data_IF_799209987481
#
_entry.id   IF_799209987481
#
_cell.length_a   1.000
_cell.length_b   1.000
_cell.length_c   1.000
_cell.angle_alpha   90.00
_cell.angle_beta   90.00
_cell.angle_gamma   90.00
#
_symmetry.space_group_name_H-M   'P 1'
#
loop_
_entity.id
_entity.type
_entity.pdbx_description
1 polymer ?
#
# COMPACT_ATOMS: atom_id res chain seq x y z
N UNK A 1 2.10 -0.31 -13.84
CA UNK A 1 1.30 0.55 -14.03
C UNK A 1 0.15 0.62 -14.45
N UNK A 2 -0.80 1.27 -13.64
CA UNK A 2 -2.25 1.00 -13.74
C UNK A 2 -2.53 1.92 -15.30
N UNK A 3 -3.27 1.29 -16.25
CA UNK A 3 -3.56 2.49 -17.53
C UNK A 3 -4.93 2.62 -17.78
N UNK A 4 -5.00 3.91 -16.53
CA UNK A 4 -6.01 5.04 -15.65
C UNK A 4 -6.99 5.07 -17.47
N UNK A 5 -7.98 5.07 -17.32
CA UNK A 5 -8.85 5.97 -18.39
C UNK A 5 -8.93 7.77 -17.80
N UNK A 6 -8.45 8.63 -18.29
CA UNK A 6 -8.51 9.85 -18.31
C UNK A 6 -9.79 10.62 -17.52
N UNK A 7 -9.82 11.26 -16.59
CA UNK A 7 -10.84 12.03 -15.99
C UNK A 7 -12.06 12.56 -16.67
N UNK A 8 -11.24 13.49 -17.48
CA UNK A 8 -11.93 14.36 -18.32
C UNK A 8 -12.77 13.66 -19.60
N UNK A 9 -12.59 12.04 -19.61
CA UNK A 9 -13.46 10.91 -20.75
C UNK A 9 -13.86 9.79 -19.89
N UNK A 10 -14.01 9.89 -18.56
CA UNK A 10 -14.76 8.84 -18.41
C UNK A 10 -16.07 9.22 -18.20
N UNK A 11 -16.93 10.31 -18.32
CA UNK A 11 -17.90 10.74 -18.72
C UNK A 11 -18.20 11.27 -19.86
N UNK A 12 -19.79 10.88 -20.18
CA UNK A 12 -20.45 11.40 -21.50
C UNK A 12 -21.15 12.62 -21.56
N UNK A 13 -21.44 13.37 -22.14
CA UNK A 13 -21.95 14.78 -22.10
C UNK A 13 -23.00 14.93 -21.54
N UNK A 14 -23.75 13.96 -20.83
CA UNK A 14 -24.68 13.79 -20.13
C UNK A 14 -24.47 13.61 -18.23
N UNK A 15 -22.40 13.78 -18.18
CA UNK A 15 -22.36 13.00 -17.08
C UNK A 15 -22.02 11.89 -16.76
N UNK A 16 -22.29 10.89 -17.24
CA UNK A 16 -22.83 9.66 -17.04
C UNK A 16 -21.22 8.81 -17.21
N UNK A 17 -20.37 7.99 -16.37
CA UNK A 17 -19.37 7.29 -16.64
C UNK A 17 -19.85 6.29 -17.47
N UNK A 18 -18.72 5.79 -18.11
CA UNK A 18 -19.06 4.84 -19.40
C UNK A 18 -19.50 3.59 -19.05
N UNK A 19 -18.82 3.22 -17.67
CA UNK A 19 -19.01 1.67 -17.11
C UNK A 19 -20.61 2.22 -16.19
N UNK A 20 -21.50 3.01 -16.32
CA UNK A 20 -23.19 3.06 -16.48
C UNK A 20 -23.57 2.87 -16.78
N UNK A 21 -23.53 2.85 -18.37
CA UNK A 21 -24.07 2.16 -18.74
C UNK A 21 -25.90 1.65 -18.53
N UNK A 22 -25.94 1.17 -17.68
CA UNK A 22 -27.36 0.49 -17.56
C UNK A 22 -28.46 0.91 -16.06
N UNK A 23 -27.77 2.53 -15.61
CA UNK A 23 -28.86 3.50 -14.80
C UNK A 23 -28.30 4.83 -15.33
N UNK A 24 -29.07 5.20 -14.89
CA UNK A 24 -29.05 7.40 -15.17
C UNK A 24 -28.38 7.63 -13.84
N UNK A 25 -27.33 7.23 -14.23
CA UNK A 25 -26.20 8.48 -12.67
C UNK A 25 -25.16 9.17 -13.47
N UNK A 26 -25.20 10.31 -12.57
CA UNK A 26 -23.76 10.96 -13.10
C UNK A 26 -22.98 10.43 -12.06
N UNK A 27 -21.34 10.81 -12.46
CA UNK A 27 -20.27 10.90 -12.39
C UNK A 27 -20.52 11.18 -10.25
N UNK A 28 -20.86 12.11 -9.80
CA UNK A 28 -21.76 12.91 -8.78
C UNK A 28 -22.27 11.97 -7.92
N UNK A 29 -23.40 11.61 -8.54
CA UNK A 29 -23.89 10.66 -7.83
C UNK A 29 -23.38 9.81 -7.46
N UNK A 30 -22.73 8.47 -8.39
CA UNK A 30 -21.97 7.52 -8.39
C UNK A 30 -21.06 8.04 -7.00
N UNK A 31 -20.28 8.52 -7.19
CA UNK A 31 -19.32 9.02 -5.86
C UNK A 31 -20.25 9.37 -4.69
N UNK A 32 -21.44 10.32 -5.16
CA UNK A 32 -21.74 9.85 -3.49
C UNK A 32 -22.67 8.56 -3.13
N UNK A 33 -22.63 7.94 -3.81
CA UNK A 33 -23.10 6.57 -3.48
C UNK A 33 -21.85 5.66 -2.65
N UNK A 34 -20.89 5.66 -3.26
CA UNK A 34 -19.46 5.16 -2.89
C UNK A 34 -19.45 5.87 -1.54
N UNK A 35 -19.54 7.02 -1.22
CA UNK A 35 -18.95 7.37 0.23
C UNK A 35 -20.44 7.48 1.27
N UNK A 36 -21.09 6.89 0.76
CA UNK A 36 -22.68 6.30 1.51
C UNK A 36 -22.36 6.04 3.12
N UNK A 37 -23.27 6.92 3.88
CA UNK A 37 -23.11 5.77 5.67
C UNK A 37 -23.23 4.40 5.72
N UNK A 38 -24.28 4.05 5.18
CA UNK A 38 -24.50 2.15 4.86
C UNK A 38 -23.44 1.79 4.09
N UNK A 39 -22.73 0.55 4.78
CA UNK A 39 -22.09 -0.31 4.08
C UNK A 39 -22.27 -1.32 3.10
N UNK A 40 -23.76 -1.33 3.34
CA UNK A 40 -24.20 -2.26 1.94
C UNK A 40 -24.36 -1.18 0.94
N UNK A 41 -25.01 -0.16 0.72
CA UNK A 41 -25.51 0.72 -0.22
C UNK A 41 -23.81 0.70 -0.99
N UNK A 42 -22.83 1.34 0.10
CA UNK A 42 -21.79 1.54 -0.56
C UNK A 42 -20.84 0.02 -1.63
N UNK A 43 -21.35 -0.82 -0.78
CA UNK A 43 -20.93 -2.37 -1.53
C UNK A 43 -21.21 -2.79 -2.46
N UNK A 44 -22.96 -2.71 -2.81
CA UNK A 44 -23.64 -2.90 -3.99
C UNK A 44 -23.37 -1.74 -5.34
N UNK A 45 -22.75 -0.43 -5.13
CA UNK A 45 -22.31 0.06 -5.90
C UNK A 45 -21.11 0.17 -6.05
N UNK A 46 -19.96 -0.51 -5.80
CA UNK A 46 -18.61 -0.39 -5.58
C UNK A 46 -18.69 -1.93 -6.56
N UNK A 47 -19.31 -2.84 -6.03
CA UNK A 47 -19.34 -4.20 -6.82
C UNK A 47 -20.22 -3.82 -8.45
N UNK A 48 -21.01 -2.81 -8.54
CA UNK A 48 -21.79 -2.60 -9.63
C UNK A 48 -20.22 -2.25 -10.48
N UNK A 49 -19.26 -0.91 -9.92
CA UNK A 49 -18.73 -0.59 -10.79
C UNK A 49 -17.35 -1.30 -10.92
N UNK A 50 -17.25 -2.69 -9.98
CA UNK A 50 -16.39 -3.77 -10.45
C UNK A 50 -16.93 -4.82 -11.18
N UNK A 51 -18.46 -4.96 -12.01
CA UNK A 51 -18.35 -5.69 -12.68
C UNK A 51 -18.29 -4.93 -14.23
N UNK A 52 -18.59 -3.76 -14.45
CA UNK A 52 -18.71 -2.80 -15.85
C UNK A 52 -17.44 -2.26 -16.32
N UNK A 53 -16.79 -1.38 -15.49
CA UNK A 53 -15.39 -0.64 -15.25
C UNK A 53 -14.00 -1.62 -16.03
N UNK A 54 -13.43 -0.73 -16.52
CA UNK A 54 -12.23 -1.88 -16.67
C UNK A 54 -11.46 -1.98 -15.10
N UNK A 55 -10.71 -2.96 -15.02
CA UNK A 55 -10.25 -3.46 -13.42
C UNK A 55 -9.25 -2.14 -12.98
N UNK A 56 -8.36 -1.59 -13.64
CA UNK A 56 -7.57 -0.49 -13.56
C UNK A 56 -8.48 1.09 -12.98
N UNK A 57 -9.59 0.94 -13.27
CA UNK A 57 -10.42 2.34 -13.28
C UNK A 57 -11.41 2.52 -12.30
N UNK A 58 -11.38 1.02 -11.34
CA UNK A 58 -12.33 0.99 -10.70
C UNK A 58 -11.11 1.35 -9.32
N UNK A 59 -9.70 1.53 -9.28
CA UNK A 59 -8.52 2.64 -7.98
C UNK A 59 -8.40 3.50 -8.39
N UNK A 60 -9.47 3.97 -9.24
CA UNK A 60 -9.66 5.81 -9.51
C UNK A 60 -10.62 6.21 -8.29
N UNK A 61 -11.12 5.32 -8.04
CA UNK A 61 -12.70 5.40 -6.91
C UNK A 61 -12.76 4.66 -5.88
N UNK A 62 -11.70 3.95 -5.62
CA UNK A 62 -11.61 2.62 -4.24
C UNK A 62 -10.58 2.29 -3.77
N UNK A 63 -9.91 2.44 -3.03
CA UNK A 63 -8.78 2.02 -2.65
C UNK A 63 -8.70 0.75 -2.15
N UNK A 64 -7.80 0.12 -2.58
CA UNK A 64 -7.70 -1.84 -1.88
C UNK A 64 -8.13 -1.88 -0.81
N UNK A 65 -7.13 -1.23 0.29
CA UNK A 65 -8.23 -1.50 1.49
C UNK A 65 -9.59 -1.34 2.06
N UNK A 66 -10.20 -0.52 0.88
CA UNK A 66 -11.53 -0.37 0.96
C UNK A 66 -12.38 -1.64 0.42
N UNK A 67 -11.97 -2.03 -0.52
CA UNK A 67 -12.15 -3.06 -1.64
C UNK A 67 -12.40 -4.55 -0.44
N UNK A 68 -11.10 -4.28 0.07
CA UNK A 68 -10.82 -5.46 1.29
C UNK A 68 -11.88 -5.77 2.15
N UNK A 69 -11.87 -4.20 3.04
CA UNK A 69 -12.71 -4.13 3.88
C UNK A 69 -14.18 -4.80 3.41
N UNK A 70 -14.69 -3.65 2.53
CA UNK A 70 -16.07 -4.13 1.74
C UNK A 70 -16.46 -5.71 1.68
N UNK A 71 -15.36 -6.37 1.14
CA UNK A 71 -15.31 -7.59 0.24
C UNK A 71 -16.34 -8.91 0.60
N UNK A 72 -16.66 -8.87 1.95
CA UNK A 72 -17.80 -9.50 2.81
C UNK A 72 -19.33 -9.55 2.09
N UNK A 73 -19.37 -7.79 2.02
CA UNK A 73 -20.45 -7.47 1.50
C UNK A 73 -20.99 -7.61 0.08
N UNK A 74 -19.98 -7.09 -1.06
CA UNK A 74 -19.91 -6.45 -2.37
C UNK A 74 -19.63 -7.98 -2.90
N UNK A 75 -19.32 -9.17 -2.55
CA UNK A 75 -18.42 -10.21 -3.37
C UNK A 75 -19.86 -10.93 -3.77
N UNK A 76 -20.94 -10.85 -2.82
CA UNK A 76 -22.43 -11.36 -3.37
C UNK A 76 -22.38 -11.17 -4.87
N UNK A 77 -22.49 -9.58 -4.90
CA UNK A 77 -23.01 -8.82 -6.54
C UNK A 77 -21.91 -9.09 -7.58
N UNK A 78 -21.09 -9.25 -7.74
CA UNK A 78 -20.20 -9.49 -8.58
C UNK A 78 -20.42 -10.24 -9.74
N UNK A 79 -21.01 -11.55 -9.39
CA UNK A 79 -21.68 -12.38 -10.62
C UNK A 79 -20.58 -13.21 -11.15
N UNK A 80 -20.30 -12.71 -12.58
CA UNK A 80 -19.56 -13.22 -13.65
C UNK A 80 -18.24 -13.23 -13.19
N UNK A 81 -17.67 -11.78 -12.51
CA UNK A 81 -16.49 -11.23 -12.28
C UNK A 81 -16.03 -11.51 -11.33
N UNK A 82 -16.60 -12.26 -10.22
CA UNK A 82 -16.35 -12.35 -8.96
C UNK A 82 -15.07 -13.34 -8.73
N UNK A 83 -14.40 -13.93 -10.08
CA UNK A 83 -13.66 -15.17 -10.03
C UNK A 83 -12.38 -14.26 -10.33
N UNK A 84 -12.51 -13.20 -11.57
CA UNK A 84 -11.41 -12.41 -11.69
C UNK A 84 -10.50 -11.44 -10.30
N UNK A 85 -11.84 -11.05 -9.82
CA UNK A 85 -11.31 -10.13 -8.63
C UNK A 85 -11.14 -11.13 -7.61
N UNK A 86 -11.76 -12.48 -7.37
CA UNK A 86 -10.94 -12.68 -6.07
C UNK A 86 -9.70 -13.30 -6.56
N UNK A 87 -9.45 -13.71 -7.64
CA UNK A 87 -7.76 -13.96 -7.99
C UNK A 87 -7.27 -12.94 -8.38
N UNK A 88 -7.72 -11.56 -8.25
CA UNK A 88 -6.51 -10.58 -8.73
C UNK A 88 -6.43 -10.01 -7.34
N UNK A 89 -7.09 -9.76 -6.11
CA UNK A 89 -6.78 -9.77 -5.06
C UNK A 89 -6.16 -10.54 -3.81
N UNK A 90 -6.37 -11.84 -4.33
CA UNK A 90 -5.47 -12.63 -3.74
C UNK A 90 -3.90 -13.05 -4.27
N UNK A 91 -3.86 -12.54 -5.68
CA UNK A 91 -2.89 -12.39 -5.86
C UNK A 91 -1.48 -11.63 -5.76
N UNK A 92 -2.23 -10.13 -5.17
CA UNK A 92 -2.47 -8.91 -4.90
C UNK A 92 -1.57 -9.02 -3.19
N UNK A 93 -2.09 -10.02 -2.48
CA UNK A 93 -2.09 -10.63 -1.15
C UNK A 93 -0.81 -11.37 -1.02
N UNK A 94 -0.36 -12.30 -1.88
CA UNK A 94 0.15 -13.29 -2.10
C UNK A 94 1.75 -12.26 -1.89
N UNK A 95 1.86 -11.38 -3.03
CA UNK A 95 2.60 -10.42 -3.12
C UNK A 95 3.22 -9.46 -1.86
N UNK A 96 2.62 -8.84 -1.51
CA UNK A 96 2.32 -8.44 -0.65
C UNK A 96 3.15 -9.14 0.55
N UNK A 97 2.20 -10.26 1.16
CA UNK A 97 2.95 -11.20 1.95
C UNK A 97 4.34 -11.99 1.69
N UNK A 98 4.84 -11.81 0.84
CA UNK A 98 6.50 -11.88 0.32
C UNK A 98 6.96 -10.78 0.46
N UNK A 99 6.64 -9.64 0.31
CA UNK A 99 7.28 -8.24 0.23
C UNK A 99 7.43 -8.19 2.27
N UNK A 100 6.68 -8.63 2.65
CA UNK A 100 6.51 -8.54 4.28
C UNK A 100 7.54 -9.78 4.72
N UNK A 101 7.47 -10.29 4.24
CA UNK A 101 8.74 -11.55 4.87
C UNK A 101 10.04 -11.14 4.88
N UNK A 102 9.84 -10.64 3.40
CA UNK A 102 11.60 -9.99 3.50
C UNK A 102 11.50 -9.09 4.00
N UNK A 103 10.76 -7.86 4.18
CA UNK A 103 10.76 -6.83 5.03
C UNK A 103 11.08 -6.88 6.59
N UNK A 104 10.46 -8.02 7.49
CA UNK A 104 10.79 -8.59 8.32
C UNK A 104 12.33 -9.20 8.64
N UNK A 105 12.92 -9.85 7.29
CA UNK A 105 14.24 -10.15 7.32
C UNK A 105 14.81 -9.34 7.33
N UNK A 106 15.05 -8.05 6.66
CA UNK A 106 15.81 -7.26 6.42
C UNK A 106 15.78 -5.98 7.80
N UNK A 107 14.80 -6.00 8.30
CA UNK A 107 14.63 -5.33 9.41
C UNK A 107 15.04 -6.02 10.77
N UNK A 108 15.24 -7.29 10.98
CA UNK A 108 16.32 -8.13 11.98
C UNK A 108 17.37 -7.77 11.41
N UNK A 109 17.95 -7.97 10.28
CA UNK A 109 18.94 -7.60 9.31
C UNK A 109 20.26 -5.84 10.02
N UNK A 110 19.41 -5.05 9.70
CA UNK A 110 19.79 -3.99 10.65
C UNK A 110 19.94 -3.63 11.94
N UNK A 111 19.17 -4.65 12.42
CA UNK A 111 19.29 -4.66 14.15
C UNK A 111 20.67 -5.17 14.22
N UNK A 112 20.95 -6.65 13.66
CA UNK A 112 22.57 -7.30 13.79
C UNK A 112 23.80 -6.65 13.45
N UNK A 113 23.45 -5.68 11.90
CA UNK A 113 24.14 -5.31 11.67
C UNK A 113 24.00 -4.42 10.77
N UNK A 114 24.34 -3.11 10.71
CA UNK A 114 23.68 -1.75 10.08
C UNK A 114 24.39 -1.56 8.83
N UNK A 115 23.76 -1.84 7.69
CA UNK A 115 24.89 -1.43 6.51
C UNK A 115 23.65 -0.82 5.94
N UNK A 116 24.39 -0.28 4.78
CA UNK A 116 23.65 0.70 3.83
C UNK A 116 22.82 -0.10 2.65
N UNK A 117 23.21 -0.99 2.38
CA UNK A 117 22.54 -1.91 1.16
C UNK A 117 21.10 -2.42 1.96
N UNK A 118 21.37 -2.88 3.24
CA UNK A 118 19.46 -3.20 4.12
C UNK A 118 18.74 -2.36 4.43
N UNK A 119 19.52 -1.03 4.77
CA UNK A 119 18.67 0.01 4.17
C UNK A 119 18.13 0.96 2.96
N UNK A 120 18.78 0.91 2.31
CA UNK A 120 18.02 0.91 0.81
C UNK A 120 17.58 -0.28 0.83
N UNK A 121 17.65 -1.27 0.91
CA UNK A 121 16.52 -2.60 0.75
C UNK A 121 15.18 -2.15 1.25
N UNK A 122 14.98 -2.14 2.71
CA UNK A 122 13.71 -1.61 3.70
C UNK A 122 12.93 -0.53 2.94
N UNK A 123 14.02 0.79 2.42
CA UNK A 123 13.24 1.89 1.35
C UNK A 123 12.75 1.38 -0.03
N UNK A 124 13.49 0.40 -0.64
CA UNK A 124 12.75 -0.28 -1.63
C UNK A 124 11.23 -1.11 -1.59
N UNK A 125 11.31 -1.52 -0.58
CA UNK A 125 10.38 -2.52 -0.28
C UNK A 125 8.85 -1.85 0.61
N UNK A 126 9.03 -1.03 1.52
CA UNK A 126 8.77 0.36 2.07
C UNK A 126 7.63 0.89 0.71
N UNK A 127 8.53 1.53 -0.66
CA UNK A 127 7.65 1.82 -1.43
C UNK A 127 7.11 0.88 -2.36
N UNK A 128 7.77 -0.36 -2.46
CA UNK A 128 6.73 -1.23 -3.44
C UNK A 128 5.27 -1.76 -2.55
N UNK A 129 5.51 -0.93 -1.29
CA UNK A 129 3.93 -1.33 -0.63
C UNK A 129 4.10 -2.20 0.58
N UNK A 130 5.15 -2.79 0.69
CA UNK A 130 5.06 -3.69 1.91
C UNK A 130 4.64 -2.76 3.33
N UNK A 131 4.43 -3.61 4.59
CA UNK A 131 3.78 -3.43 5.77
C UNK A 131 4.78 -3.24 6.59
N UNK A 132 4.96 -1.83 7.13
CA UNK A 132 6.40 -1.29 8.28
C UNK A 132 5.60 -1.88 9.68
N UNK A 133 3.85 -1.91 9.71
CA UNK A 133 3.77 -2.02 11.06
C UNK A 133 3.37 -3.57 11.27
N UNK A 134 3.38 -4.38 10.20
CA UNK A 134 3.28 -5.73 9.90
C UNK A 134 4.68 -6.67 10.17
N UNK A 135 5.09 -6.02 9.70
CA UNK A 135 6.77 -6.36 9.39
C UNK A 135 7.13 -5.97 11.05
N UNK A 136 7.16 -4.80 11.33
CA UNK A 136 7.41 -4.79 13.03
C UNK A 136 7.03 -5.77 14.15
N UNK A 137 5.87 -5.76 13.92
CA UNK A 137 5.36 -7.11 14.92
C UNK A 137 5.68 -8.12 14.51
N UNK A 138 6.22 -8.72 13.49
CA UNK A 138 6.32 -10.19 13.28
C UNK A 138 8.29 -10.32 13.70
N UNK A 139 8.96 -9.44 13.46
CA UNK A 139 10.55 -9.31 13.36
C UNK A 139 10.53 -9.81 14.98
N UNK A 140 10.38 -9.76 15.68
CA UNK A 140 10.86 -10.00 16.98
C UNK A 140 10.47 -12.13 16.71
N UNK A 141 9.30 -12.52 15.89
CA UNK A 141 9.61 -14.01 15.56
C UNK A 141 10.89 -14.86 15.19
N UNK A 142 11.11 -13.67 14.67
CA UNK A 142 12.91 -14.44 13.19
C UNK A 142 14.12 -13.70 14.18
N UNK A 143 13.94 -12.57 15.24
CA UNK A 143 14.91 -12.28 15.73
C UNK A 143 14.59 -11.89 17.17
N UNK A 144 14.44 -12.85 18.49
CA UNK A 144 14.40 -12.07 19.68
C UNK A 144 14.81 -10.89 20.75
N UNK A 145 15.77 -10.50 20.04
CA UNK A 145 16.39 -9.35 20.41
C UNK A 145 16.04 -8.39 19.91
N UNK A 146 14.87 -8.47 19.20
CA UNK A 146 14.28 -7.12 18.21
C UNK A 146 13.07 -7.01 18.59
N UNK A 147 13.21 -5.17 18.94
CA UNK A 147 12.49 -3.88 19.00
C UNK A 147 12.27 -2.89 18.33
N UNK A 148 11.64 -2.08 17.74
CA UNK A 148 11.12 -1.32 17.12
C UNK A 148 11.86 -0.14 17.78
N UNK A 149 12.38 -0.08 19.29
CA UNK A 149 13.16 1.20 19.74
C UNK A 149 15.02 0.26 20.06
N UNK A 150 14.62 -0.57 20.19
CA UNK A 150 16.18 -0.87 19.90
C UNK A 150 16.40 -0.37 18.25
N UNK A 151 15.87 -1.23 17.24
CA UNK A 151 16.04 -0.58 16.16
C UNK A 151 16.27 1.30 15.65
N UNK A 152 15.14 1.35 16.30
CA UNK A 152 15.65 3.26 15.98
C UNK A 152 16.66 3.59 16.98
N UNK A 153 16.98 3.40 18.12
CA UNK A 153 18.18 3.46 18.54
C UNK A 153 19.83 3.59 17.72
N UNK A 154 19.48 2.28 17.82
CA UNK A 154 20.59 1.65 16.27
C UNK A 154 21.13 2.94 15.14
N UNK A 155 19.41 2.63 14.52
CA UNK A 155 19.49 3.40 13.43
C UNK A 155 20.34 5.22 13.77
N UNK A 156 19.94 5.80 14.76
CA UNK A 156 20.43 7.38 15.26
C UNK A 156 21.54 7.06 15.31
N UNK A 157 22.80 6.43 15.88
CA UNK A 157 24.14 6.11 15.72
C UNK A 157 24.52 5.90 14.40
N UNK A 158 23.90 5.37 12.98
CA UNK A 158 24.64 5.83 12.04
C UNK A 158 24.69 6.46 10.84
N UNK A 159 25.85 6.62 10.61
CA UNK A 159 25.80 7.61 9.42
C UNK A 159 26.08 7.26 7.90
N UNK A 160 24.72 7.38 7.20
CA UNK A 160 25.25 6.49 6.09
C UNK A 160 25.66 7.38 4.60
N UNK A 161 25.70 8.80 4.80
CA UNK A 161 25.99 10.10 4.12
C UNK A 161 28.26 9.51 3.44
N UNK A 162 28.96 9.20 4.64
CA UNK A 162 30.28 9.20 4.05
C UNK A 162 30.52 7.88 3.42
N UNK A 163 29.63 6.79 3.74
CA UNK A 163 29.63 5.47 3.02
C UNK A 163 29.05 5.81 1.75
N UNK A 164 27.95 6.14 1.63
CA UNK A 164 27.38 6.35 0.23
C UNK A 164 28.56 7.52 -0.99
N UNK A 165 29.06 8.46 -0.13
CA UNK A 165 30.03 9.05 -1.01
C UNK A 165 31.05 8.42 -1.12
N UNK A 166 31.47 7.46 -0.42
CA UNK A 166 32.65 6.57 -0.96
C UNK A 166 32.20 5.39 -1.83
N UNK A 167 30.89 4.86 -1.67
CA UNK A 167 30.86 4.02 -2.90
C UNK A 167 29.87 4.97 -3.89
N UNK A 168 30.37 6.11 -4.40
CA UNK A 168 30.51 7.08 -5.94
C UNK A 168 28.92 7.26 -6.07
N UNK A 169 28.04 7.06 -4.32
CA UNK A 169 26.67 7.93 -4.82
C UNK A 169 26.67 9.09 -5.22
N UNK A 170 25.46 10.15 -5.88
CA UNK A 170 25.50 11.12 -5.78
C UNK A 170 25.02 11.70 -5.11
N UNK A 171 25.02 13.40 -4.39
CA UNK A 171 24.73 14.29 -3.13
C UNK A 171 23.04 13.79 -2.87
N UNK A 172 22.51 13.72 -4.03
CA UNK A 172 21.17 13.62 -3.95
C UNK A 172 20.97 12.16 -3.50
N UNK A 173 21.30 11.17 -4.02
CA UNK A 173 21.23 9.86 -3.36
C UNK A 173 21.52 9.39 -1.72
N UNK A 174 22.60 10.63 -1.66
CA UNK A 174 23.03 10.27 -0.16
C UNK A 174 22.04 11.10 0.63
N UNK A 175 21.72 12.12 0.13
CA UNK A 175 20.99 12.96 1.45
C UNK A 175 19.26 12.00 1.09
N UNK A 176 18.95 11.52 0.12
CA UNK A 176 17.99 10.96 0.13
C UNK A 176 17.75 9.47 0.82
N UNK A 177 18.70 8.76 1.03
CA UNK A 177 18.86 7.73 2.11
C UNK A 177 19.34 7.73 3.35
N UNK A 178 19.80 8.89 4.37
CA UNK A 178 19.91 9.82 5.11
C UNK A 178 17.95 10.51 5.67
N UNK A 179 17.49 11.34 4.79
CA UNK A 179 16.38 11.75 4.85
C UNK A 179 15.66 9.93 5.51
N UNK A 180 15.31 9.37 4.66
CA UNK A 180 14.84 8.05 4.52
C UNK A 180 14.78 7.13 5.99
N UNK A 181 16.70 7.11 6.23
CA UNK A 181 16.77 6.60 7.67
C UNK A 181 15.86 7.95 8.88
N UNK A 182 16.15 8.58 8.97
CA UNK A 182 15.30 9.98 9.63
C UNK A 182 13.80 9.68 10.26
N UNK A 183 13.19 9.37 8.86
CA UNK A 183 11.59 9.08 8.31
C UNK A 183 11.48 7.84 9.24
N UNK A 184 12.25 6.55 9.05
CA UNK A 184 12.34 5.22 9.25
C UNK A 184 12.22 5.32 11.16
N UNK A 185 13.32 6.44 11.44
CA UNK A 185 13.69 6.50 13.17
C UNK A 185 12.18 6.77 14.06
N UNK A 186 11.79 7.88 13.21
CA UNK A 186 10.37 8.17 13.25
C UNK A 186 9.02 7.44 13.65
N UNK A 187 9.16 6.57 12.53
CA UNK A 187 7.74 5.64 12.35
C UNK A 187 8.14 4.64 13.51
N UNK A 188 9.52 4.23 13.70
CA UNK A 188 10.02 3.42 15.03
C UNK A 188 9.58 3.58 16.18
N UNK A 189 9.81 5.20 16.60
CA UNK A 189 9.19 5.93 17.48
C UNK A 189 7.77 5.55 18.06
N UNK A 190 7.11 6.02 16.82
CA UNK A 190 5.72 5.70 16.73
C UNK A 190 5.37 4.95 16.73
N UNK A 191 5.42 3.71 16.40
CA UNK A 191 5.18 2.58 16.38
C UNK A 191 4.94 1.73 17.83
N UNK A 192 6.59 2.27 18.56
CA UNK A 192 6.57 2.03 19.90
C UNK A 192 5.64 2.64 21.29
N UNK A 193 5.01 3.52 21.01
CA UNK A 193 3.98 4.14 21.90
C UNK A 193 3.31 3.19 21.81
N UNK A 194 2.62 3.04 23.52
CA UNK A 194 1.62 2.00 23.75
C UNK A 194 0.54 3.18 23.59
N UNK A 195 -0.49 2.60 23.04
CA UNK A 195 -1.87 3.18 23.02
C UNK A 195 -2.58 4.02 23.98
#
# INVERSE_FOLDING_TARGET
MLNLTPRETLTDPAGRPYFLWDCDLTLADFEARLRHGDPDVRAYFLAKMMRQARPDDVFQFARLAEIRALWPRLVKYLGRSRAFWSWLLDTWNRQADDLNEILVAKLAALLGRVELRDLQDVAALLKAGGDLIAALRDAPKKDAGFSAMTLAWVLESYEPRPLARALGWSEREASDIDGFRRELIERLTRAARPE
#
